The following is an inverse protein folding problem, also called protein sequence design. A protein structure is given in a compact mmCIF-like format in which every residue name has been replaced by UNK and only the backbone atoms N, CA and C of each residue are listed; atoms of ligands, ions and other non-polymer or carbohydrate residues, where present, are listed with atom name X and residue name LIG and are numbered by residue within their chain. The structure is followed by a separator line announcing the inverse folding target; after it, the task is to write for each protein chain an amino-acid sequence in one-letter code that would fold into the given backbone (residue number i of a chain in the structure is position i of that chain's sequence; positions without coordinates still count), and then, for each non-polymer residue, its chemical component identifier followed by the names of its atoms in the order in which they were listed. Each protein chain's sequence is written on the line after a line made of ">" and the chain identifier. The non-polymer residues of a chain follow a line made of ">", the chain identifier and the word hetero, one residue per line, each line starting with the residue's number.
data_IF_854738979115
#
_entry.id   IF_854738979115
#
_cell.length_a   1.000
_cell.length_b   1.000
_cell.length_c   1.000
_cell.angle_alpha   90.00
_cell.angle_beta   90.00
_cell.angle_gamma   90.00
#
_symmetry.space_group_name_H-M   'P 1'
#
loop_
_entity.id
_entity.type
_entity.pdbx_description
1 polymer ?
#
# COMPACT_ATOMS: atom_id res chain seq x y z
N UNK A 1 6.13 -4.05 -84.96
CA UNK A 1 6.02 -5.47 -83.58
C UNK A 1 6.18 -5.26 -82.51
N UNK A 2 7.54 -4.37 -81.96
CA UNK A 2 8.54 -4.61 -81.02
C UNK A 2 7.47 -3.63 -79.44
N UNK A 3 6.71 -2.65 -79.71
CA UNK A 3 6.73 -1.27 -79.03
C UNK A 3 5.68 -1.85 -78.37
N UNK A 4 4.39 -2.93 -78.66
CA UNK A 4 3.36 -3.24 -77.99
C UNK A 4 3.36 -4.04 -77.14
N UNK A 5 4.62 -4.79 -77.25
CA UNK A 5 5.06 -5.91 -76.36
C UNK A 5 5.91 -5.04 -75.17
N UNK A 6 6.64 -4.23 -75.11
CA UNK A 6 7.10 -3.83 -74.12
C UNK A 6 6.13 -2.63 -73.34
N UNK A 7 4.71 -2.62 -73.72
CA UNK A 7 4.43 -1.62 -73.40
C UNK A 7 3.13 -2.77 -72.26
N UNK A 8 2.98 -3.94 -72.71
CA UNK A 8 2.31 -4.49 -71.88
C UNK A 8 2.78 -5.24 -71.07
N UNK A 9 4.29 -5.31 -71.11
CA UNK A 9 5.13 -5.74 -69.82
C UNK A 9 5.15 -5.00 -68.89
N UNK A 10 5.80 -3.63 -69.33
CA UNK A 10 5.56 -2.31 -68.12
C UNK A 10 3.89 -2.04 -67.41
N UNK A 11 3.10 -2.86 -68.41
CA UNK A 11 1.72 -2.58 -67.40
C UNK A 11 1.56 -3.55 -66.51
N UNK A 12 1.91 -4.54 -66.63
CA UNK A 12 1.60 -6.17 -66.12
C UNK A 12 2.61 -5.39 -64.87
N UNK A 13 4.04 -4.87 -64.77
CA UNK A 13 4.75 -5.04 -64.00
C UNK A 13 4.16 -3.91 -63.00
N UNK A 14 3.37 -2.65 -63.09
CA UNK A 14 2.79 -1.88 -62.52
C UNK A 14 1.38 -2.47 -61.54
N UNK A 15 0.49 -3.34 -62.42
CA UNK A 15 -0.18 -4.22 -61.47
C UNK A 15 0.32 -4.99 -60.68
N UNK A 16 1.50 -5.90 -60.75
CA UNK A 16 2.09 -6.95 -59.78
C UNK A 16 2.46 -5.62 -58.24
N UNK A 17 2.83 -4.13 -58.72
CA UNK A 17 3.27 -3.41 -57.57
C UNK A 17 2.09 -3.15 -56.93
N UNK A 18 0.55 -3.18 -57.09
CA UNK A 18 -0.67 -2.76 -56.64
C UNK A 18 -1.28 -3.50 -55.70
N UNK A 19 -0.61 -5.05 -55.96
CA UNK A 19 -1.29 -5.91 -55.04
C UNK A 19 -0.83 -6.09 -53.79
N UNK A 20 0.96 -5.66 -53.54
CA UNK A 20 1.53 -5.83 -52.32
C UNK A 20 1.51 -4.99 -51.13
N UNK A 21 0.16 -4.02 -51.06
CA UNK A 21 -0.29 -3.35 -50.09
C UNK A 21 -1.48 -3.23 -49.19
N UNK A 22 -1.99 -4.35 -49.30
CA UNK A 22 -2.59 -5.01 -48.07
C UNK A 22 -1.67 -5.63 -46.91
N UNK A 23 -1.14 -4.57 -46.60
CA UNK A 23 -0.20 -4.76 -45.02
C UNK A 23 -1.50 -4.75 -44.16
N UNK A 24 -1.81 -6.50 -43.92
CA UNK A 24 -2.52 -6.76 -42.66
C UNK A 24 -1.95 -5.92 -41.48
N UNK A 25 -2.41 -4.50 -41.08
CA UNK A 25 -1.91 -3.82 -40.08
C UNK A 25 -2.78 -4.68 -39.11
N UNK A 26 -2.18 -5.47 -38.76
CA UNK A 26 -2.61 -6.29 -37.32
C UNK A 26 -3.05 -5.67 -36.23
N UNK A 27 -4.33 -4.87 -35.75
CA UNK A 27 -4.00 -4.11 -34.90
C UNK A 27 -3.64 -4.76 -33.48
N UNK A 28 -2.74 -4.03 -32.81
CA UNK A 28 -2.31 -4.37 -31.62
C UNK A 28 -3.18 -4.78 -30.57
N UNK A 29 -2.77 -6.13 -29.56
CA UNK A 29 -3.84 -6.36 -28.77
C UNK A 29 -4.10 -5.22 -28.14
N UNK A 30 -5.25 -5.90 -27.58
CA UNK A 30 -6.15 -4.47 -26.45
C UNK A 30 -4.94 -4.82 -25.38
N UNK A 31 -4.25 -3.64 -24.39
CA UNK A 31 -3.79 -4.00 -23.07
C UNK A 31 -3.83 -2.65 -22.29
N UNK A 32 -3.41 -2.76 -20.96
CA UNK A 32 -2.98 -1.58 -19.71
C UNK A 32 -2.07 -0.86 -20.40
N UNK A 33 -2.22 0.44 -20.88
CA UNK A 33 -1.05 1.53 -20.84
C UNK A 33 -0.32 1.86 -19.81
N UNK A 34 1.17 1.46 -19.74
CA UNK A 34 1.94 1.30 -19.14
C UNK A 34 2.08 0.12 -17.94
N UNK A 35 1.59 -1.06 -18.32
CA UNK A 35 1.31 -1.74 -17.60
C UNK A 35 1.69 -3.02 -18.43
N UNK A 36 2.67 -4.04 -17.76
CA UNK A 36 2.97 -5.56 -18.07
C UNK A 36 1.98 -6.62 -17.90
N UNK A 37 0.96 -6.78 -16.89
CA UNK A 37 0.22 -7.92 -16.75
C UNK A 37 -1.42 -6.63 -16.98
N UNK A 38 -2.48 -7.56 -16.46
CA UNK A 38 -4.02 -7.07 -16.82
C UNK A 38 -4.66 -7.59 -15.27
N UNK A 39 -3.39 -7.69 -14.61
CA UNK A 39 -3.54 -7.96 -12.98
C UNK A 39 -3.65 -6.29 -12.31
N UNK A 40 -5.03 -6.55 -11.49
CA UNK A 40 -5.15 -5.58 -10.56
C UNK A 40 -5.51 -5.45 -9.35
N UNK A 41 -4.76 -5.27 -8.39
CA UNK A 41 -4.67 -5.50 -7.28
C UNK A 41 -5.86 -4.30 -6.45
N UNK A 42 -6.61 -4.29 -5.75
CA UNK A 42 -7.40 -3.11 -4.46
C UNK A 42 -7.10 -3.34 -3.57
N UNK A 43 -7.38 -2.06 -2.66
CA UNK A 43 -7.86 -2.35 -0.79
C UNK A 43 -8.81 -2.29 -0.87
N UNK A 44 -9.78 -2.68 -0.02
CA UNK A 44 -10.56 -2.39 0.95
C UNK A 44 -10.59 -2.72 2.34
N UNK A 45 -11.73 -1.58 3.40
CA UNK A 45 -12.44 -0.70 2.22
C UNK A 45 -11.53 0.39 1.82
N UNK A 46 -11.84 1.28 0.87
CA UNK A 46 -11.15 2.08 0.46
C UNK A 46 -12.35 2.92 -0.51
N UNK A 47 -12.79 3.81 -0.38
CA UNK A 47 -13.90 4.78 -1.07
C UNK A 47 -12.96 5.14 -2.35
N UNK A 48 -11.89 5.30 -2.72
CA UNK A 48 -10.91 5.82 -3.83
C UNK A 48 -11.65 4.76 -4.82
N UNK A 49 -11.98 5.68 -6.53
CA UNK A 49 -11.58 5.62 -7.76
C UNK A 49 -10.64 5.16 -8.39
N UNK A 50 -9.93 4.31 -8.77
CA UNK A 50 -8.72 4.34 -10.01
C UNK A 50 -9.29 4.26 -11.02
N UNK A 51 -8.23 5.01 -11.91
CA UNK A 51 -8.40 5.07 -13.33
C UNK A 51 -7.21 3.95 -14.22
N UNK A 52 -7.44 3.33 -15.03
CA UNK A 52 -6.63 2.74 -16.15
C UNK A 52 -6.90 3.05 -18.01
N UNK A 53 -5.91 3.47 -18.11
CA UNK A 53 -5.81 3.78 -19.61
C UNK A 53 -5.69 2.75 -20.42
N UNK A 54 -6.89 1.79 -20.86
CA UNK A 54 -6.36 1.20 -22.12
C UNK A 54 -5.55 1.73 -23.68
N UNK A 55 -5.33 1.02 -24.21
CA UNK A 55 -4.31 0.85 -25.69
C UNK A 55 -4.41 -0.07 -26.24
N UNK A 56 -4.20 -0.62 -27.67
CA UNK A 56 -4.22 -1.16 -28.99
C UNK A 56 -5.73 -1.40 -29.43
N UNK A 57 -6.55 -2.19 -29.82
CA UNK A 57 -7.39 -2.68 -30.42
C UNK A 57 -7.59 -1.34 -31.43
N UNK A 58 -8.86 -1.54 -31.66
CA UNK A 58 -9.64 -0.45 -32.60
C UNK A 58 -10.28 0.81 -32.07
N UNK A 59 -9.83 0.83 -30.43
CA UNK A 59 -9.80 2.20 -29.59
C UNK A 59 -11.38 2.30 -29.19
N UNK A 60 -12.03 1.39 -29.84
CA UNK A 60 -13.53 1.49 -29.79
C UNK A 60 -13.97 0.69 -28.55
N UNK A 61 -14.25 0.28 -27.04
CA UNK A 61 -13.81 -0.41 -26.21
C UNK A 61 -15.14 -0.62 -25.37
N UNK A 62 -15.46 -1.53 -25.53
CA UNK A 62 -16.94 -2.01 -24.63
C UNK A 62 -16.46 -2.96 -23.27
N UNK A 63 -16.85 -2.72 -21.98
CA UNK A 63 -16.21 -3.28 -20.76
C UNK A 63 -17.70 -4.38 -19.69
N UNK A 64 -17.61 -5.19 -19.55
CA UNK A 64 -18.46 -6.16 -18.81
C UNK A 64 -17.64 -6.67 -17.60
N UNK A 65 -18.60 -6.97 -16.52
CA UNK A 65 -17.72 -7.53 -15.20
C UNK A 65 -18.63 -8.61 -14.76
N UNK A 66 -17.96 -9.45 -14.56
CA UNK A 66 -18.78 -10.80 -13.55
C UNK A 66 -19.02 -10.85 -12.61
N UNK A 67 -18.92 -9.92 -11.73
CA UNK A 67 -18.68 -9.95 -10.35
C UNK A 67 -19.15 -8.20 -9.76
N UNK A 68 -20.28 -7.60 -9.90
CA UNK A 68 -20.50 -5.90 -10.33
C UNK A 68 -20.75 -5.70 -8.36
N UNK A 69 -21.07 -6.58 -7.88
CA UNK A 69 -21.07 -7.03 -6.27
C UNK A 69 -19.54 -6.63 -5.67
N UNK A 70 -18.61 -7.12 -6.20
CA UNK A 70 -16.82 -6.61 -5.39
C UNK A 70 -16.53 -5.83 -6.22
N UNK A 71 -16.96 -5.30 -7.88
CA UNK A 71 -16.01 -3.99 -7.92
C UNK A 71 -17.21 -3.22 -8.90
N UNK A 72 -17.09 -2.00 -8.63
CA UNK A 72 -17.49 -1.36 -9.39
C UNK A 72 -17.11 -0.42 -10.93
N UNK A 73 -16.95 -0.73 -12.07
CA UNK A 73 -16.57 -0.65 -13.29
C UNK A 73 -17.05 0.56 -14.36
N UNK A 74 -16.61 1.14 -14.86
CA UNK A 74 -17.78 2.12 -16.02
C UNK A 74 -16.28 2.56 -17.33
N UNK A 75 -16.68 3.00 -18.36
CA UNK A 75 -16.15 3.84 -19.03
C UNK A 75 -15.97 5.12 -18.63
N UNK A 76 -14.53 5.91 -18.29
CA UNK A 76 -14.97 7.40 -17.97
C UNK A 76 -14.91 8.36 -19.31
N UNK A 77 -13.90 7.47 -20.21
CA UNK A 77 -13.37 8.55 -21.66
C UNK A 77 -13.52 7.05 -22.49
N UNK A 78 -13.16 7.58 -23.95
CA UNK A 78 -13.12 6.28 -24.96
C UNK A 78 -11.66 5.63 -24.61
N UNK A 79 -10.95 5.72 -23.83
CA UNK A 79 -9.97 4.74 -23.58
C UNK A 79 -9.45 4.98 -22.41
N UNK A 80 -10.35 5.23 -21.36
CA UNK A 80 -10.14 5.09 -19.69
C UNK A 80 -11.42 3.97 -19.03
N UNK A 81 -11.21 3.17 -17.97
CA UNK A 81 -11.72 2.52 -17.28
C UNK A 81 -11.52 3.24 -15.95
N UNK A 82 -12.54 3.47 -15.17
CA UNK A 82 -12.65 3.55 -13.63
C UNK A 82 -13.13 2.25 -12.85
N UNK A 83 -12.12 1.34 -12.02
CA UNK A 83 -12.78 0.93 -11.01
C UNK A 83 -12.34 1.30 -9.71
N UNK A 84 -13.42 0.58 -8.86
CA UNK A 84 -14.10 1.03 -7.32
C UNK A 84 -14.01 0.15 -6.40
N UNK A 85 -13.27 -0.16 -6.05
CA UNK A 85 -13.76 -1.69 -4.59
C UNK A 85 -15.04 -1.68 -4.19
N UNK A 86 -15.76 -2.44 -4.15
CA UNK A 86 -16.82 -2.62 -2.83
C UNK A 86 -17.27 -3.25 -2.03
N UNK A 87 -16.02 -4.90 -2.33
CA UNK A 87 -15.94 -6.14 -1.32
C UNK A 87 -14.98 -6.29 -1.62
N UNK A 88 -14.82 -7.45 -0.74
CA UNK A 88 -13.91 -8.15 -0.91
C UNK A 88 -14.16 -9.32 -1.82
N UNK A 89 -12.75 -10.21 -2.76
CA UNK A 89 -12.85 -10.83 -3.57
C UNK A 89 -12.34 -10.51 -5.11
N UNK A 90 -12.42 -11.38 -5.77
CA UNK A 90 -12.13 -11.59 -7.28
C UNK A 90 -12.92 -11.28 -8.60
N UNK A 91 -12.64 -10.75 -9.08
CA UNK A 91 -13.47 -10.12 -10.28
C UNK A 91 -12.68 -10.01 -11.49
N UNK A 92 -13.26 -10.29 -12.82
CA UNK A 92 -12.89 -10.03 -14.10
C UNK A 92 -13.72 -9.33 -14.74
N UNK A 93 -12.57 -8.34 -15.35
CA UNK A 93 -13.29 -7.28 -16.50
C UNK A 93 -12.97 -7.65 -17.56
N UNK A 94 -14.03 -7.77 -18.45
CA UNK A 94 -13.59 -8.24 -19.70
C UNK A 94 -13.98 -6.73 -20.76
N UNK A 95 -12.70 -6.51 -21.59
CA UNK A 95 -12.83 -5.43 -22.60
C UNK A 95 -13.26 -5.91 -23.62
N UNK A 96 -13.33 -5.42 -24.35
CA UNK A 96 -13.88 -5.79 -25.89
C UNK A 96 -13.92 -4.42 -26.56
N UNK A 97 -13.25 -4.48 -28.26
CA UNK A 97 -13.40 -3.71 -28.96
C UNK A 97 -14.40 -3.98 -30.34
N UNK A 98 -14.37 -3.33 -30.86
CA UNK A 98 -15.72 -3.43 -32.14
C UNK A 98 -14.99 -4.48 -33.03
N UNK A 99 -14.01 -4.73 -33.29
CA UNK A 99 -13.02 -5.80 -34.18
C UNK A 99 -13.11 -7.08 -33.67
N UNK A 100 -13.69 -6.93 -32.37
CA UNK A 100 -13.65 -8.53 -32.20
C UNK A 100 -12.68 -8.72 -30.75
N UNK A 101 -11.38 -7.98 -30.53
CA UNK A 101 -10.27 -8.17 -29.92
C UNK A 101 -11.05 -8.21 -28.67
N UNK A 102 -10.47 -8.92 -27.11
CA UNK A 102 -10.65 -9.04 -26.35
C UNK A 102 -9.55 -9.03 -25.20
N UNK A 103 -9.81 -8.26 -23.74
CA UNK A 103 -8.92 -8.29 -23.05
C UNK A 103 -9.70 -8.94 -21.76
N UNK A 104 -9.09 -9.63 -20.87
CA UNK A 104 -9.78 -9.93 -19.68
C UNK A 104 -8.75 -9.31 -18.14
N UNK A 105 -9.22 -8.43 -17.33
CA UNK A 105 -8.33 -7.53 -16.50
C UNK A 105 -8.73 -8.16 -15.14
N UNK A 106 -7.84 -9.51 -14.39
CA UNK A 106 -8.22 -9.30 -13.11
C UNK A 106 -7.81 -8.62 -12.31
N UNK A 107 -8.90 -8.33 -11.21
CA UNK A 107 -9.05 -7.76 -10.38
C UNK A 107 -9.38 -8.68 -9.16
N UNK A 108 -8.49 -8.35 -7.73
CA UNK A 108 -8.20 -8.59 -6.55
C UNK A 108 -8.58 -7.72 -5.69
N UNK A 109 -9.33 -7.87 -5.11
CA UNK A 109 -9.96 -6.85 -3.49
C UNK A 109 -9.21 -7.56 -2.74
N UNK A 110 -8.74 -6.70 -1.69
CA UNK A 110 -8.06 -7.39 -0.41
C UNK A 110 -8.24 -6.54 0.64
N UNK A 111 -7.66 -6.68 2.05
CA UNK A 111 -7.99 -5.80 2.82
C UNK A 111 -6.97 -4.65 2.94
N UNK A 112 -7.01 -3.24 2.96
CA UNK A 112 -6.29 -2.35 3.37
C UNK A 112 -4.94 -2.67 4.43
N UNK A 113 -3.86 -3.23 4.13
CA UNK A 113 -2.70 -2.99 5.30
C UNK A 113 -1.83 -2.12 5.32
N UNK A 114 -1.06 -1.54 6.57
CA UNK A 114 0.47 -1.52 6.94
C UNK A 114 0.90 -2.77 7.83
N UNK A 115 2.43 -2.95 7.36
CA UNK A 115 3.09 -3.97 8.07
C UNK A 115 4.21 -2.93 8.38
N UNK A 116 4.54 -3.43 10.03
CA UNK A 116 6.00 -2.41 10.77
C UNK A 116 6.30 -3.27 11.24
N UNK A 117 7.83 -3.53 10.87
CA UNK A 117 8.89 -4.90 10.98
C UNK A 117 9.72 -3.77 12.22
N UNK A 118 9.94 -4.42 13.37
CA UNK A 118 10.40 -3.74 14.38
C UNK A 118 12.29 -3.80 14.33
N UNK A 119 12.77 -2.77 13.73
CA UNK A 119 14.58 -3.01 13.09
C UNK A 119 14.89 -2.73 14.34
N UNK A 120 14.53 -1.71 15.50
CA UNK A 120 15.48 -1.36 17.07
C UNK A 120 14.52 -1.27 17.45
N UNK A 121 14.80 -1.20 18.75
CA UNK A 121 14.56 -1.12 20.30
C UNK A 121 15.52 -0.05 21.22
N UNK A 122 14.37 0.84 21.77
CA UNK A 122 15.29 1.89 22.49
C UNK A 122 14.21 1.92 23.94
N UNK A 123 14.66 2.83 25.00
CA UNK A 123 14.22 3.08 26.26
C UNK A 123 14.60 4.90 26.41
N UNK A 124 14.03 5.51 25.98
CA UNK A 124 14.28 7.28 26.20
C UNK A 124 13.38 7.25 27.75
N UNK A 125 14.68 7.52 28.91
CA UNK A 125 14.15 7.85 30.14
C UNK A 125 15.27 9.12 30.45
N UNK A 126 14.05 10.23 31.48
CA UNK A 126 14.56 11.47 31.97
C UNK A 126 14.32 11.07 33.56
N UNK A 127 15.01 11.96 34.40
CA UNK A 127 14.54 11.82 35.60
C UNK A 127 15.79 12.42 36.35
N UNK A 128 16.07 13.05 38.00
CA UNK A 128 16.91 12.35 38.67
C UNK A 128 17.02 10.91 39.31
N UNK A 129 17.78 10.54 38.29
CA UNK A 129 17.93 8.55 38.80
C UNK A 129 19.37 8.73 38.96
N UNK A 130 19.88 7.64 39.75
CA UNK A 130 21.44 6.70 39.79
C UNK A 130 21.63 5.99 38.72
N UNK A 131 22.36 5.52 38.19
CA UNK A 131 22.91 4.71 36.87
C UNK A 131 22.16 3.75 37.20
N UNK A 132 21.94 2.79 38.20
CA UNK A 132 21.77 1.31 38.58
C UNK A 132 19.81 1.35 38.35
N UNK A 133 19.42 2.35 38.67
CA UNK A 133 17.82 3.03 38.68
C UNK A 133 17.58 3.19 37.26
N UNK A 134 18.57 3.80 36.36
CA UNK A 134 18.14 3.84 34.93
C UNK A 134 18.34 2.81 34.47
N UNK A 135 19.29 2.09 34.86
CA UNK A 135 19.47 0.25 34.15
C UNK A 135 18.57 -0.24 34.60
N UNK A 136 17.85 -0.70 35.60
CA UNK A 136 16.61 -1.50 36.19
C UNK A 136 15.61 -0.67 35.39
N UNK A 137 14.66 0.43 35.57
CA UNK A 137 14.05 1.14 34.69
C UNK A 137 14.01 0.21 32.85
N UNK A 138 15.22 0.49 32.54
CA UNK A 138 15.50 0.12 31.07
C UNK A 138 15.21 -1.33 30.69
N UNK A 139 15.48 -2.02 31.38
CA UNK A 139 15.36 -3.80 31.38
C UNK A 139 13.88 -3.58 31.62
N UNK A 140 13.47 -3.30 32.86
CA UNK A 140 12.02 -3.41 33.04
C UNK A 140 11.14 -3.00 32.10
N UNK A 141 11.70 -1.76 31.47
CA UNK A 141 10.84 -1.91 30.62
C UNK A 141 10.81 -2.54 29.28
N UNK A 142 11.79 -2.48 28.65
CA UNK A 142 12.17 -2.96 27.15
C UNK A 142 11.63 -4.20 27.62
N UNK A 143 11.40 -5.33 28.99
CA UNK A 143 10.85 -6.82 29.30
C UNK A 143 9.21 -6.36 28.67
N UNK A 144 8.34 -4.90 28.91
CA UNK A 144 7.18 -4.60 28.55
C UNK A 144 6.87 -4.93 27.01
N UNK A 145 7.70 -4.68 26.35
CA UNK A 145 7.24 -4.58 25.01
C UNK A 145 7.38 -5.98 24.27
N UNK A 146 6.00 -6.13 23.63
CA UNK A 146 5.04 -7.55 23.03
C UNK A 146 6.37 -7.75 22.05
N UNK A 147 6.67 -7.27 21.36
CA UNK A 147 7.50 -7.64 20.18
C UNK A 147 9.35 -7.14 20.21
N UNK A 148 9.80 -7.96 19.68
CA UNK A 148 11.41 -8.28 19.22
C UNK A 148 11.74 -7.19 18.14
N UNK A 149 13.12 -7.38 18.12
CA UNK A 149 13.60 -6.99 16.55
C UNK A 149 13.88 -8.01 16.04
N UNK A 150 12.84 -7.45 14.21
CA UNK A 150 13.06 -8.58 13.40
C UNK A 150 11.35 -9.18 13.52
N UNK A 151 10.70 -8.94 14.87
CA UNK A 151 8.85 -9.18 14.91
C UNK A 151 8.35 -7.45 14.58
N UNK A 152 6.90 -7.58 14.34
CA UNK A 152 6.12 -6.25 13.97
C UNK A 152 4.85 -6.69 14.47
N UNK A 153 3.96 -5.77 13.53
CA UNK A 153 2.93 -5.75 13.80
C UNK A 153 2.67 -5.38 12.03
N UNK A 154 1.03 -6.40 11.78
CA UNK A 154 0.19 -6.29 10.44
C UNK A 154 -0.93 -5.97 11.17
N UNK A 155 -1.57 -4.39 10.71
CA UNK A 155 -2.83 -3.94 10.66
C UNK A 155 -3.68 -4.23 9.54
N UNK A 156 -4.67 -4.64 9.86
CA UNK A 156 -5.51 -4.88 8.63
C UNK A 156 -7.11 -4.13 9.27
N UNK A 157 -7.25 -3.51 8.13
CA UNK A 157 -8.06 -2.12 8.15
C UNK A 157 -9.58 -2.81 8.09
N UNK A 158 -10.52 -2.87 8.78
CA UNK A 158 -11.53 -3.25 8.34
C UNK A 158 -13.25 -2.54 8.61
N UNK A 159 -12.90 -1.21 8.67
CA UNK A 159 -13.72 -0.13 8.32
C UNK A 159 -13.50 0.98 7.27
N UNK A 160 -14.71 1.65 6.60
CA UNK A 160 -14.44 2.79 6.02
C UNK A 160 -13.28 3.40 5.99
N UNK A 161 -13.46 4.34 7.09
CA UNK A 161 -12.23 5.28 7.98
C UNK A 161 -11.41 5.22 7.73
N UNK A 162 -11.18 3.82 7.80
CA UNK A 162 -8.64 3.32 7.71
C UNK A 162 -8.67 3.43 9.44
N UNK A 163 -9.67 3.30 10.22
CA UNK A 163 -9.58 3.76 11.47
C UNK A 163 -9.35 2.26 12.26
N UNK A 164 -10.23 1.45 12.05
CA UNK A 164 -10.20 0.11 12.90
C UNK A 164 -9.84 -1.08 12.25
N UNK A 165 -9.57 -1.83 13.22
CA UNK A 165 -9.44 -3.47 12.37
C UNK A 165 -8.77 -3.98 13.12
N UNK A 166 -8.08 -5.35 12.47
CA UNK A 166 -7.44 -6.52 13.84
C UNK A 166 -5.75 -6.11 13.16
N UNK A 167 -5.40 -6.49 14.30
CA UNK A 167 -3.54 -6.40 14.07
C UNK A 167 -3.06 -7.76 14.69
N UNK A 168 -2.47 -8.42 13.66
CA UNK A 168 -1.26 -9.38 14.34
C UNK A 168 0.06 -8.90 14.42
N UNK A 169 0.13 -9.67 15.57
CA UNK A 169 1.32 -9.13 16.85
C UNK A 169 2.31 -10.11 16.23
N UNK A 170 3.33 -10.10 15.83
CA UNK A 170 4.12 -11.20 15.48
C UNK A 170 5.59 -10.80 16.31
N UNK A 171 5.54 -11.68 17.30
CA UNK A 171 6.66 -11.50 18.54
C UNK A 171 7.66 -11.26 18.48
N UNK A 172 8.56 -12.82 17.59
CA UNK A 172 10.05 -12.80 17.54
C UNK A 172 10.40 -12.71 15.79
N UNK A 173 9.23 -13.10 15.00
CA UNK A 173 9.56 -12.65 13.72
C UNK A 173 8.63 -12.69 13.06
N UNK A 174 8.77 -11.16 12.06
CA UNK A 174 7.20 -11.23 10.95
C UNK A 174 7.15 -12.16 9.64
N UNK A 175 5.73 -12.49 10.05
CA UNK A 175 5.49 -13.79 9.26
C UNK A 175 5.16 -15.46 9.76
N UNK A 176 5.52 -14.87 11.14
CA UNK A 176 5.62 -16.58 11.87
C UNK A 176 4.21 -16.20 12.81
N UNK A 177 3.95 -17.12 13.72
CA UNK A 177 3.60 -17.25 14.36
C UNK A 177 2.57 -15.83 14.74
N UNK A 178 1.66 -15.34 15.15
CA UNK A 178 1.05 -14.12 15.26
C UNK A 178 0.29 -14.14 16.62
N UNK A 179 -0.18 -13.25 17.51
CA UNK A 179 -1.24 -12.68 18.69
C UNK A 179 -2.08 -11.71 17.58
N UNK A 180 -3.46 -12.57 17.53
CA UNK A 180 -4.33 -11.73 17.33
C UNK A 180 -5.08 -10.52 17.85
N UNK A 181 -4.90 -9.49 17.71
CA UNK A 181 -5.83 -8.42 18.45
C UNK A 181 -6.88 -7.54 17.77
N UNK A 182 -6.95 -6.54 18.13
CA UNK A 182 -7.64 -5.39 17.44
C UNK A 182 -6.79 -4.30 18.08
N UNK A 183 -7.43 -3.40 17.29
CA UNK A 183 -6.63 -1.85 17.06
C UNK A 183 -7.64 -0.78 16.48
N UNK A 184 -7.60 0.51 17.41
CA UNK A 184 -8.06 1.66 17.16
C UNK A 184 -6.93 2.87 16.47
N UNK A 185 -7.46 3.24 15.46
CA UNK A 185 -6.00 4.48 14.75
C UNK A 185 -6.72 5.78 15.28
N UNK A 186 -6.25 6.73 15.61
CA UNK A 186 -6.47 8.10 15.85
C UNK A 186 -5.88 9.13 15.60
N UNK A 187 -6.39 9.99 14.90
CA UNK A 187 -5.45 11.03 14.32
C UNK A 187 -5.52 12.42 15.30
N UNK A 188 -4.76 13.04 16.32
CA UNK A 188 -4.83 13.52 17.26
C UNK A 188 -4.31 15.37 16.83
N UNK A 189 -5.08 16.19 16.75
CA UNK A 189 -4.17 17.74 16.69
C UNK A 189 -3.76 17.95 17.85
N UNK A 190 -2.27 18.44 18.25
CA UNK A 190 -1.84 18.95 19.11
C UNK A 190 -1.42 20.36 18.75
N UNK A 191 -1.57 21.61 19.16
CA UNK A 191 -1.43 23.06 19.70
C UNK A 191 0.22 22.50 20.42
N UNK A 192 1.44 23.54 19.74
CA UNK A 192 2.24 23.60 20.16
C UNK A 192 2.41 24.95 20.41
N UNK A 193 2.49 25.88 21.22
CA UNK A 193 3.36 27.34 20.64
C UNK A 193 4.63 27.78 20.44
N UNK A 194 5.22 26.54 19.82
CA UNK A 194 6.76 26.87 19.27
C UNK A 194 6.42 26.35 17.89
N UNK A 195 5.36 25.52 17.20
CA UNK A 195 5.48 24.84 15.94
C UNK A 195 4.28 24.79 15.28
N UNK A 196 3.52 25.62 16.06
CA UNK A 196 1.76 25.13 15.39
C UNK A 196 1.05 24.31 15.74
N UNK A 197 -0.26 23.97 14.98
CA UNK A 197 -0.67 22.67 15.25
C UNK A 197 0.07 21.22 14.27
N UNK A 198 0.28 19.99 15.48
CA UNK A 198 0.96 18.80 14.62
C UNK A 198 -0.14 17.74 14.70
N UNK A 199 -0.52 16.84 13.99
CA UNK A 199 -1.18 15.66 13.88
C UNK A 199 -0.10 14.99 13.97
N UNK A 200 -0.91 14.29 15.10
CA UNK A 200 -0.50 13.16 15.86
C UNK A 200 -1.55 11.68 15.70
N UNK A 201 -0.61 10.68 15.02
CA UNK A 201 -1.08 9.69 15.07
C UNK A 201 -1.23 8.59 16.12
N UNK A 202 -2.00 8.01 16.64
CA UNK A 202 -2.07 6.87 18.14
C UNK A 202 -2.71 5.90 17.39
N UNK A 203 -2.12 4.76 17.85
CA UNK A 203 -2.83 3.25 17.66
C UNK A 203 -3.16 2.79 19.59
N UNK A 204 -4.61 2.48 19.40
CA UNK A 204 -4.76 1.78 20.28
C UNK A 204 -5.17 0.14 20.27
N UNK A 205 -4.16 -0.46 21.02
CA UNK A 205 -4.11 -1.90 20.58
C UNK A 205 -4.97 -2.74 22.24
N UNK A 206 -5.34 -3.68 21.37
CA UNK A 206 -5.77 -4.71 22.56
C UNK A 206 -6.18 -5.97 21.90
N UNK A 207 -4.42 -6.41 23.27
CA UNK A 207 -4.74 -7.58 22.68
C UNK A 207 -5.09 -8.83 23.97
N UNK A 208 -5.07 -10.05 23.60
CA UNK A 208 -6.13 -10.98 24.37
C UNK A 208 -5.30 -11.22 26.00
N UNK A 209 -5.94 -11.07 27.32
CA UNK A 209 -5.15 -10.94 28.18
C UNK A 209 -4.18 -10.10 28.70
N UNK A 210 -4.20 -8.74 27.97
CA UNK A 210 -3.48 -8.12 27.75
C UNK A 210 -4.08 -7.04 28.53
N UNK A 211 -3.26 -5.40 29.30
CA UNK A 211 -4.24 -4.26 29.05
C UNK A 211 -3.60 -3.51 27.77
N UNK A 212 -4.56 -2.58 27.50
CA UNK A 212 -5.00 -1.89 26.92
C UNK A 212 -3.61 -0.77 26.34
N UNK A 213 -3.14 -1.47 25.25
CA UNK A 213 -1.70 -0.05 24.97
C UNK A 213 -1.96 1.42 24.15
N UNK A 214 -1.37 2.14 23.98
CA UNK A 214 -1.14 3.08 22.80
C UNK A 214 0.35 3.48 22.72
N UNK A 215 0.08 3.33 21.12
CA UNK A 215 1.24 3.69 20.74
C UNK A 215 1.16 5.45 19.84
N UNK A 216 1.89 5.83 20.27
CA UNK A 216 2.27 7.19 19.26
C UNK A 216 2.98 6.85 17.88
N UNK A 217 2.63 7.37 16.69
CA UNK A 217 3.95 6.73 15.49
C UNK A 217 4.43 8.78 15.26
N UNK A 218 5.61 8.98 15.64
CA UNK A 218 6.38 9.55 15.29
C UNK A 218 7.79 9.80 14.20
N UNK A 219 8.35 10.81 13.74
CA UNK A 219 9.85 10.28 13.17
C UNK A 219 10.81 10.60 14.18
N UNK A 220 11.10 9.13 13.82
CA UNK A 220 12.79 8.93 14.31
C UNK A 220 13.89 9.75 13.99
N UNK A 221 14.66 11.08 14.51
CA UNK A 221 15.84 11.07 13.90
C UNK A 221 16.90 10.66 14.74
N UNK A 222 17.45 9.54 13.88
CA UNK A 222 19.23 9.06 14.36
C UNK A 222 20.49 10.36 14.38
N UNK A 223 20.46 9.91 15.46
CA UNK A 223 21.63 10.39 16.05
C UNK A 223 23.11 10.97 15.20
N UNK A 224 23.12 10.23 14.43
CA UNK A 224 23.89 10.29 13.46
C UNK A 224 23.26 10.68 11.91
N UNK A 225 23.44 12.56 11.34
CA UNK A 225 22.97 12.71 10.56
C UNK A 225 23.88 12.57 8.97
N UNK A 226 23.71 11.26 8.97
CA UNK A 226 24.41 10.38 7.25
C UNK A 226 23.34 9.74 6.66
N UNK A 227 22.12 9.76 7.12
CA UNK A 227 20.93 8.92 6.59
C UNK A 227 19.74 9.97 6.19
N UNK A 228 19.91 10.18 4.44
CA UNK A 228 18.54 11.10 4.03
C UNK A 228 17.40 9.97 4.80
N UNK A 229 17.51 8.97 5.47
CA UNK A 229 16.19 8.30 5.47
C UNK A 229 15.37 8.75 6.20
N UNK A 230 14.45 9.15 6.56
CA UNK A 230 13.47 9.43 7.63
C UNK A 230 12.86 7.96 8.17
N UNK A 231 13.37 7.63 9.69
CA UNK A 231 12.50 6.36 9.59
C UNK A 231 11.32 6.77 11.02
N UNK A 232 10.64 6.03 11.06
CA UNK A 232 9.22 5.77 11.76
C UNK A 232 9.30 5.07 13.42
N UNK A 233 8.97 5.54 13.93
CA UNK A 233 9.01 4.75 15.62
C UNK A 233 7.50 4.51 16.19
N UNK A 234 7.47 4.04 16.77
CA UNK A 234 6.56 3.43 17.91
C UNK A 234 6.72 4.06 18.96
N UNK A 235 6.30 4.92 19.84
CA UNK A 235 6.05 5.60 21.01
C UNK A 235 5.27 5.03 22.13
N UNK A 236 5.57 4.37 23.49
CA UNK A 236 4.72 4.11 24.30
C UNK A 236 4.86 4.51 25.46
N UNK A 237 3.96 5.88 26.53
CA UNK A 237 4.42 6.52 27.77
C UNK A 237 4.00 5.70 28.62
N UNK A 238 5.07 4.92 29.31
CA UNK A 238 4.87 3.72 30.52
C UNK A 238 5.29 4.65 31.61
N UNK A 239 5.41 6.39 31.90
CA UNK A 239 5.91 6.62 32.82
C UNK A 239 4.70 6.60 34.32
N UNK A 240 3.49 6.41 33.83
CA UNK A 240 2.67 6.02 34.89
C UNK A 240 3.46 4.48 35.86
N UNK A 241 4.04 3.80 34.82
CA UNK A 241 4.13 2.64 35.53
C UNK A 241 5.69 2.44 36.72
N UNK A 242 6.16 3.83 35.94
CA UNK A 242 7.27 4.07 37.03
C UNK A 242 7.51 4.87 38.13
N UNK A 243 6.92 5.73 37.94
CA UNK A 243 6.76 6.86 39.05
C UNK A 243 6.14 6.36 40.42
N UNK A 244 5.62 5.35 40.74
CA UNK A 244 5.51 4.34 41.90
C UNK A 244 6.61 4.18 42.57
N UNK A 245 7.76 3.39 42.10
CA UNK A 245 8.36 3.07 42.15
C UNK A 245 9.83 4.23 42.45
N UNK A 246 10.02 4.92 41.70
CA UNK A 246 11.31 6.32 41.04
C UNK A 246 10.20 6.98 40.90
N UNK A 247 10.07 8.29 42.11
CA UNK A 247 8.81 9.57 41.69
C UNK A 247 9.94 9.99 41.25
N UNK A 248 10.92 10.00 41.18
CA UNK A 248 11.74 11.70 39.99
C UNK A 248 12.24 11.34 38.93
N UNK A 249 11.37 10.23 38.29
CA UNK A 249 11.26 9.94 36.97
C UNK A 249 10.17 10.73 36.44
N UNK A 250 10.98 11.63 35.32
CA UNK A 250 10.30 12.63 34.82
C UNK A 250 9.41 12.25 33.25
N UNK A 251 10.13 10.95 32.36
CA UNK A 251 10.04 10.38 31.01
C UNK A 251 10.41 9.27 30.98
N UNK A 252 9.72 7.75 30.61
CA UNK A 252 10.05 6.80 30.06
C UNK A 252 8.91 6.37 28.92
N UNK A 253 9.83 6.29 27.75
CA UNK A 253 8.98 6.07 26.88
C UNK A 253 9.60 4.61 26.08
N UNK A 254 8.96 3.84 25.39
CA UNK A 254 9.44 2.85 24.66
C UNK A 254 9.23 3.47 23.29
N UNK A 255 10.93 3.35 22.67
CA UNK A 255 10.86 3.49 21.32
C UNK A 255 11.02 2.16 20.63
N UNK A 256 10.08 2.11 19.51
CA UNK A 256 10.40 0.71 18.29
C UNK A 256 10.33 1.90 17.23
N UNK A 257 11.92 1.66 16.63
CA UNK A 257 11.83 1.73 15.47
C UNK A 257 11.84 0.91 14.22
N UNK A 258 11.03 1.13 13.06
CA UNK A 258 10.51 0.01 12.47
C UNK A 258 10.50 0.55 10.73
N UNK A 259 10.68 -0.22 10.12
CA UNK A 259 10.61 -0.46 8.71
C UNK A 259 9.82 -0.55 8.15
N UNK A 260 8.84 -0.07 7.90
CA UNK A 260 7.61 -0.33 6.54
C UNK A 260 7.75 -1.14 5.26
N UNK A 261 7.32 -2.23 5.44
CA UNK A 261 7.14 -2.92 4.55
C UNK A 261 5.88 -2.22 3.86
N UNK A 262 6.10 -1.50 2.93
CA UNK A 262 4.95 -1.27 1.81
C UNK A 262 5.07 -2.48 0.74
N UNK A 263 4.01 -3.09 1.00
CA UNK A 263 3.63 -4.32 0.08
C UNK A 263 3.49 -3.52 -1.00
N UNK A 264 4.72 -4.01 -2.22
CA UNK A 264 4.54 -3.02 -3.01
C UNK A 264 3.06 -2.80 -4.23
N UNK A 265 2.14 -1.97 -4.29
CA UNK A 265 1.53 -1.41 -5.31
C UNK A 265 2.78 -0.70 -5.40
N UNK A 266 2.33 -0.99 -6.99
CA UNK A 266 3.72 -0.43 -7.99
C UNK A 266 3.76 1.34 -7.91
N UNK A 267 4.47 1.97 -7.47
CA UNK A 267 4.65 3.41 -7.04
C UNK A 267 3.75 4.63 -8.44
N UNK A 268 3.59 3.98 -9.32
CA UNK A 268 2.81 4.17 -10.69
C UNK A 268 1.53 4.60 -9.76
N UNK A 269 1.09 4.32 -9.13
CA UNK A 269 -0.45 4.03 -8.51
C UNK A 269 -0.78 5.51 -7.54
N UNK A 270 0.23 6.42 -7.51
CA UNK A 270 0.36 7.89 -7.02
C UNK A 270 -0.13 9.05 -7.66
N UNK A 271 -0.67 9.10 -8.77
CA UNK A 271 -1.10 10.19 -9.62
C UNK A 271 -2.44 10.30 -10.41
#
# INVERSE_FOLDING_TARGET
>A
MRLNSMLATVLIFLCSLVISSCSNDELAPISLKNRETANIKLNYPNNQTYSFPLQGGDGNYEISCDKPEIIETKMISSCDISIKALALGEAIITVRDQSGNTLDIHVIVDYYTDNYIVSKQDILLTGDLKDSEKQTIKEKALATIPVKTGGGYKFIYTDAEIARGKVLVYQEKFGNKAIEGSFERKSNEIENEQWGTRHIISFDLTLPEQPKRTFIISEYIPSSRTSPIVLMAFFEDLKKTFTIDYPTVEQVYTEQVYTEQVLTVPSHLYY
#
